data_IF_528244764466
#
_entry.id   IF_528244764466
#
_cell.length_a   1.000
_cell.length_b   1.000
_cell.length_c   1.000
_cell.angle_alpha   90.00
_cell.angle_beta   90.00
_cell.angle_gamma   90.00
#
_symmetry.space_group_name_H-M   'P 1'
#
loop_
_entity.id
_entity.type
_entity.pdbx_description
1 polymer ?
#
# COMPACT_ATOMS: atom_id res chain seq x y z
N UNK A 1 -29.56 -11.37 -14.96
CA UNK A 1 -28.96 -12.60 -14.79
C UNK A 1 -29.42 -13.51 -14.46
N UNK A 2 -29.70 -15.02 -15.02
CA UNK A 2 -30.59 -16.49 -14.39
C UNK A 2 -29.63 -16.80 -13.55
N UNK A 3 -29.96 -16.68 -12.22
CA UNK A 3 -29.41 -17.51 -10.90
C UNK A 3 -30.06 -19.03 -11.44
N UNK A 4 -28.91 -19.63 -11.69
CA UNK A 4 -28.63 -21.21 -12.21
C UNK A 4 -28.90 -22.02 -10.89
N UNK A 5 -29.56 -22.63 -9.94
CA UNK A 5 -29.70 -23.18 -9.50
C UNK A 5 -29.08 -25.29 -9.71
N UNK A 6 -28.22 -24.87 -9.78
CA UNK A 6 -26.93 -26.06 -9.91
C UNK A 6 -27.47 -26.94 -8.74
N UNK A 7 -27.97 -28.20 -9.07
CA UNK A 7 -27.95 -29.02 -8.08
C UNK A 7 -27.51 -29.68 -6.86
N UNK A 8 -27.95 -29.51 -5.79
CA UNK A 8 -27.01 -29.13 -4.57
C UNK A 8 -25.31 -29.56 -4.72
N UNK A 9 -25.07 -29.02 -5.01
CA UNK A 9 -23.26 -29.34 -4.39
C UNK A 9 -23.02 -29.00 -3.09
N UNK A 10 -22.59 -29.42 -2.03
CA UNK A 10 -22.17 -30.02 -0.87
C UNK A 10 -21.33 -28.80 -0.40
N UNK A 11 -21.66 -28.05 -0.15
CA UNK A 11 -20.61 -26.74 0.85
C UNK A 11 -19.43 -27.36 1.47
N UNK A 12 -19.77 -28.14 2.46
CA UNK A 12 -19.29 -29.15 3.11
C UNK A 12 -18.51 -29.79 2.43
N UNK A 13 -18.57 -30.55 1.37
CA UNK A 13 -17.29 -31.11 0.60
C UNK A 13 -16.58 -30.09 -0.16
N UNK A 14 -17.00 -28.70 -0.65
CA UNK A 14 -15.84 -28.19 -0.98
C UNK A 14 -15.44 -27.38 0.08
N UNK A 15 -15.36 -27.10 0.96
CA UNK A 15 -14.80 -27.17 2.42
C UNK A 15 -13.49 -27.85 2.85
N UNK A 16 -14.10 -29.63 2.74
CA UNK A 16 -13.56 -30.76 2.51
C UNK A 16 -12.20 -30.62 1.60
N UNK A 17 -12.53 -30.39 0.14
CA UNK A 17 -11.59 -30.03 -0.78
C UNK A 17 -10.64 -28.95 -0.48
N UNK A 18 -10.96 -28.15 -0.17
CA UNK A 18 -9.70 -26.90 0.44
C UNK A 18 -9.33 -27.05 1.69
N UNK A 19 -9.32 -27.87 2.62
CA UNK A 19 -8.73 -28.42 3.74
C UNK A 19 -7.63 -29.23 3.31
N UNK A 20 -8.15 -30.21 1.79
CA UNK A 20 -6.92 -31.03 1.65
C UNK A 20 -6.13 -30.85 0.59
N UNK A 21 -7.08 -29.83 -0.25
CA UNK A 21 -5.05 -28.82 -0.95
C UNK A 21 -4.69 -28.44 0.21
N UNK A 22 -4.90 -27.20 0.79
CA UNK A 22 -4.18 -26.39 2.26
C UNK A 22 -3.22 -27.52 2.84
N UNK A 23 -3.43 -28.75 2.81
CA UNK A 23 -2.55 -29.80 3.59
C UNK A 23 -1.68 -30.33 2.66
N UNK A 24 -2.15 -30.84 1.75
CA UNK A 24 -1.13 -30.63 0.79
C UNK A 24 -0.06 -30.08 0.01
N UNK A 25 -0.57 -29.12 0.26
CA UNK A 25 0.84 -27.51 0.22
C UNK A 25 1.21 -27.20 1.17
N UNK A 26 0.69 -27.91 2.71
CA UNK A 26 1.90 -27.60 3.88
C UNK A 26 2.84 -28.76 3.64
N UNK A 27 2.03 -30.29 3.32
CA UNK A 27 2.92 -31.21 3.30
C UNK A 27 4.50 -30.83 2.48
N UNK A 28 4.10 -30.49 1.27
CA UNK A 28 4.93 -30.02 0.46
C UNK A 28 6.22 -29.46 0.37
N UNK A 29 5.62 -28.02 1.13
CA UNK A 29 6.52 -27.06 1.80
C UNK A 29 7.28 -27.68 2.62
N UNK A 30 6.71 -28.54 3.68
CA UNK A 30 7.50 -29.10 4.84
C UNK A 30 8.52 -29.95 4.54
N UNK A 31 8.24 -30.84 3.49
CA UNK A 31 9.40 -31.39 2.85
C UNK A 31 10.49 -31.15 1.93
N UNK A 32 9.68 -29.66 1.12
CA UNK A 32 10.85 -29.10 0.68
C UNK A 32 10.65 -27.17 0.91
N UNK A 33 11.93 -27.22 1.72
CA UNK A 33 11.99 -25.59 2.34
C UNK A 33 12.45 -25.00 1.27
N UNK A 34 13.43 -25.64 0.20
CA UNK A 34 13.80 -24.81 -0.85
C UNK A 34 12.63 -24.34 -1.72
N UNK A 35 11.90 -24.78 -2.28
CA UNK A 35 10.84 -24.78 -3.31
C UNK A 35 9.94 -23.83 -2.54
N UNK A 36 10.00 -23.51 -1.04
CA UNK A 36 9.31 -22.54 -0.84
C UNK A 36 9.74 -20.91 -0.90
N UNK A 37 11.34 -21.06 -0.81
CA UNK A 37 11.67 -19.61 -1.45
C UNK A 37 11.70 -19.12 -2.35
N UNK A 38 11.91 -20.24 -3.57
CA UNK A 38 12.00 -19.63 -4.50
C UNK A 38 10.60 -18.89 -5.66
N UNK A 39 9.17 -19.65 -4.18
CA UNK A 39 8.03 -19.89 -5.19
C UNK A 39 7.30 -18.10 -5.13
N UNK A 40 7.00 -17.67 -6.50
CA UNK A 40 6.55 -16.04 -7.06
C UNK A 40 4.54 -16.53 -6.88
N UNK A 41 4.16 -15.28 -6.64
CA UNK A 41 2.36 -15.69 -6.34
C UNK A 41 2.11 -16.16 -7.62
N UNK A 42 2.51 -15.90 -9.12
CA UNK A 42 1.62 -16.42 -10.01
C UNK A 42 1.93 -17.82 -9.90
N UNK A 43 3.12 -18.27 -9.73
CA UNK A 43 3.61 -19.90 -9.32
C UNK A 43 2.51 -20.58 -8.35
N UNK A 44 2.35 -19.61 -7.35
CA UNK A 44 1.23 -20.27 -6.14
C UNK A 44 -0.23 -20.31 -6.89
N UNK A 45 -0.49 -19.93 -7.30
CA UNK A 45 -1.60 -20.07 -7.80
C UNK A 45 -1.91 -21.31 -8.79
N UNK A 46 -1.23 -21.34 -9.52
CA UNK A 46 -0.62 -23.00 -10.69
C UNK A 46 -0.76 -23.90 -9.42
N UNK A 47 -0.37 -23.75 -8.62
CA UNK A 47 0.46 -24.85 -7.40
C UNK A 47 -1.20 -25.20 -7.28
N UNK A 48 -1.62 -24.00 -5.96
CA UNK A 48 -3.04 -24.23 -5.76
C UNK A 48 -4.19 -24.84 -6.58
N UNK A 49 -3.89 -24.31 -7.54
CA UNK A 49 -4.82 -25.38 -8.74
C UNK A 49 -4.69 -26.73 -8.86
N UNK A 50 -3.14 -27.68 -9.02
CA UNK A 50 -2.67 -28.73 -9.25
C UNK A 50 -2.93 -29.48 -8.09
N UNK A 51 -2.60 -28.46 -6.55
CA UNK A 51 -3.09 -29.29 -5.40
C UNK A 51 -4.52 -29.63 -5.43
N UNK A 52 -5.30 -28.97 -5.70
CA UNK A 52 -6.66 -28.75 -5.78
C UNK A 52 -7.13 -29.98 -6.48
N UNK A 53 -7.08 -30.25 -7.75
CA UNK A 53 -7.01 -31.32 -8.42
C UNK A 53 -6.74 -32.66 -7.98
N UNK A 54 -5.38 -32.66 -7.14
CA UNK A 54 -5.30 -33.80 -6.45
C UNK A 54 -5.87 -34.33 -5.78
N UNK A 55 -6.41 -33.60 -4.94
CA UNK A 55 -6.91 -33.68 -3.45
C UNK A 55 -8.79 -33.56 -3.99
N UNK A 56 -9.04 -33.56 -5.37
CA UNK A 56 -10.22 -33.66 -5.70
C UNK A 56 -10.41 -35.10 -6.36
N UNK A 57 -9.67 -36.17 -6.33
CA UNK A 57 -9.38 -37.15 -7.44
C UNK A 57 -10.09 -38.32 -6.03
N UNK A 58 -11.28 -39.10 -6.87
CA UNK A 58 -12.53 -40.09 -5.96
C UNK A 58 -13.47 -38.84 -5.43
N UNK A 59 -13.77 -37.41 -5.50
CA UNK A 59 -14.57 -36.78 -5.81
C UNK A 59 -15.64 -36.09 -6.67
N UNK A 60 -16.62 -35.24 -5.71
CA UNK A 60 -17.65 -34.72 -6.79
C UNK A 60 -17.26 -33.70 -7.68
N UNK A 61 -15.80 -32.93 -7.29
CA UNK A 61 -15.13 -31.90 -7.99
C UNK A 61 -13.86 -33.10 -8.88
N UNK A 62 -13.64 -34.31 -8.91
CA UNK A 62 -13.13 -34.52 -10.54
C UNK A 62 -13.26 -34.42 -11.22
N UNK A 63 -12.16 -33.72 -12.56
CA UNK A 63 -11.73 -33.22 -13.09
C UNK A 63 -13.18 -32.14 -13.66
N UNK A 64 -13.17 -31.53 -12.49
CA UNK A 64 -14.44 -30.50 -12.56
C UNK A 64 -13.68 -28.86 -11.63
N UNK A 65 -12.00 -29.43 -11.95
CA UNK A 65 -11.07 -28.13 -11.37
C UNK A 65 -10.34 -27.19 -12.50
N UNK A 66 -10.45 -25.86 -12.95
CA UNK A 66 -9.79 -25.25 -13.59
C UNK A 66 -9.28 -24.16 -13.59
N UNK A 67 -8.50 -23.51 -13.09
CA UNK A 67 -7.63 -22.14 -13.45
C UNK A 67 -8.14 -21.41 -14.61
N UNK A 68 -8.46 -20.32 -14.02
CA UNK A 68 -9.16 -19.19 -14.52
C UNK A 68 -8.26 -18.43 -15.49
N UNK A 69 -7.76 -17.21 -16.31
CA UNK A 69 -7.41 -16.34 -17.03
C UNK A 69 -7.11 -14.76 -16.06
N UNK A 70 -5.63 -14.56 -16.08
CA UNK A 70 -4.42 -13.75 -15.36
C UNK A 70 -5.69 -12.34 -15.19
N UNK A 71 -7.15 -12.08 -15.80
CA UNK A 71 -8.00 -11.35 -15.03
C UNK A 71 -9.01 -11.87 -14.74
N UNK A 72 -9.52 -12.93 -14.83
CA UNK A 72 -10.74 -13.77 -14.37
C UNK A 72 -10.85 -13.36 -12.36
N UNK A 73 -12.13 -13.43 -12.31
CA UNK A 73 -12.51 -13.99 -10.77
C UNK A 73 -12.99 -14.62 -10.97
N UNK A 74 -12.93 -15.73 -9.82
CA UNK A 74 -11.96 -16.17 -8.74
C UNK A 74 -10.61 -16.55 -10.08
N UNK A 75 -9.62 -16.78 -9.43
CA UNK A 75 -8.62 -17.64 -9.82
C UNK A 75 -8.28 -19.10 -10.28
N UNK A 76 -9.70 -19.40 -9.62
CA UNK A 76 -9.70 -21.16 -9.77
C UNK A 76 -11.75 -21.50 -9.57
N UNK A 77 -11.88 -22.23 -10.58
CA UNK A 77 -12.97 -22.73 -10.15
C UNK A 77 -13.26 -23.98 -10.12
N UNK A 78 -14.60 -24.50 -9.54
CA UNK A 78 -14.66 -25.49 -9.39
C UNK A 78 -16.30 -25.81 -9.42
N UNK A 79 -16.44 -26.82 -10.61
CA UNK A 79 -17.90 -27.25 -11.03
C UNK A 79 -18.95 -26.16 -11.43
N UNK A 80 -18.02 -24.86 -12.16
CA UNK A 80 -18.67 -23.87 -12.27
C UNK A 80 -20.06 -23.30 -11.14
N UNK A 81 -19.79 -23.29 -9.94
CA UNK A 81 -20.25 -23.09 -8.54
C UNK A 81 -19.43 -22.41 -8.08
N UNK A 82 -18.57 -23.45 -7.25
CA UNK A 82 -17.61 -22.84 -6.30
C UNK A 82 -16.08 -22.25 -7.11
N UNK A 83 -15.65 -21.18 -6.32
CA UNK A 83 -14.63 -20.14 -6.80
C UNK A 83 -13.81 -20.17 -5.88
N UNK A 84 -11.86 -20.11 -5.86
CA UNK A 84 -11.34 -20.21 -5.36
C UNK A 84 -10.22 -19.27 -6.02
N UNK A 85 -10.21 -17.79 -5.00
CA UNK A 85 -9.53 -16.66 -5.07
C UNK A 85 -7.97 -16.66 -4.11
N UNK A 86 -7.06 -16.48 -4.66
CA UNK A 86 -5.64 -17.19 -4.34
C UNK A 86 -5.15 -15.72 -3.84
N UNK A 87 -5.02 -15.68 -2.62
CA UNK A 87 -3.62 -14.43 -2.27
C UNK A 87 -2.29 -14.88 -1.45
N UNK A 88 -1.49 -14.42 -1.90
CA UNK A 88 -0.40 -14.04 -0.64
C UNK A 88 0.26 -13.12 -0.63
N UNK A 89 1.01 -12.84 0.78
CA UNK A 89 1.89 -11.90 1.20
C UNK A 89 3.03 -12.29 1.58
N UNK A 90 4.06 -11.51 1.64
CA UNK A 90 5.49 -11.95 2.13
C UNK A 90 5.23 -11.07 3.72
N UNK A 91 4.59 -10.57 3.99
CA UNK A 91 4.63 -9.74 5.19
C UNK A 91 3.82 -10.96 6.35
N UNK A 92 4.02 -10.68 7.66
CA UNK A 92 3.91 -11.66 8.60
C UNK A 92 2.26 -10.84 9.00
N UNK A 93 1.44 -11.04 7.96
CA UNK A 93 -0.15 -10.51 8.51
C UNK A 93 -0.72 -11.43 8.02
N UNK A 94 -2.09 -10.91 8.02
CA UNK A 94 -3.36 -12.14 7.03
C UNK A 94 -4.34 -10.94 6.26
N UNK A 95 -3.81 -9.60 6.21
CA UNK A 95 -4.14 -8.91 5.50
C UNK A 95 -3.86 -8.36 3.88
N UNK A 96 -4.41 -8.15 3.02
CA UNK A 96 -4.31 -7.79 1.67
C UNK A 96 -5.12 -6.74 1.53
N UNK A 97 -5.32 -6.19 0.32
CA UNK A 97 -6.47 -5.57 -0.42
C UNK A 97 -6.65 -7.04 -1.76
N UNK A 98 -8.61 -6.68 -2.02
CA UNK A 98 -9.00 -7.76 -2.42
C UNK A 98 -9.44 -7.22 -4.19
N UNK A 99 -10.39 -7.85 -4.53
CA UNK A 99 -10.86 -7.40 -6.12
C UNK A 99 -11.80 -6.42 -5.81
N UNK A 100 -11.86 -5.46 -7.21
CA UNK A 100 -13.09 -4.28 -7.23
C UNK A 100 -14.16 -4.89 -6.39
N UNK A 101 -15.17 -4.01 -6.17
CA UNK A 101 -16.33 -4.03 -5.44
C UNK A 101 -17.49 -3.89 -6.84
N UNK A 102 -16.89 -3.40 -7.91
CA UNK A 102 -17.87 -3.87 -8.93
C UNK A 102 -17.82 -5.32 -9.62
N UNK A 103 -17.26 -6.16 -9.16
CA UNK A 103 -16.83 -7.42 -9.41
C UNK A 103 -16.96 -7.67 -10.80
N UNK A 104 -16.98 -6.65 -11.88
CA UNK A 104 -16.85 -7.21 -13.41
C UNK A 104 -16.51 -8.10 -14.10
N UNK A 105 -15.47 -8.53 -13.31
CA UNK A 105 -14.50 -9.96 -13.75
C UNK A 105 -14.90 -10.78 -13.39
N UNK A 106 -15.95 -11.35 -12.79
CA UNK A 106 -16.66 -12.34 -11.95
C UNK A 106 -16.99 -13.25 -12.98
N UNK A 107 -16.60 -14.20 -12.94
CA UNK A 107 -16.99 -15.54 -13.80
C UNK A 107 -18.45 -16.09 -13.98
N UNK A 108 -19.18 -16.02 -15.06
CA UNK A 108 -20.57 -15.95 -14.77
C UNK A 108 -20.39 -17.82 -14.41
N UNK A 109 -21.85 -17.96 -13.36
CA UNK A 109 -22.64 -19.46 -12.98
C UNK A 109 -21.42 -19.61 -11.74
N UNK A 110 -20.30 -18.62 -10.99
CA UNK A 110 -19.80 -18.94 -10.09
C UNK A 110 -20.77 -18.33 -8.46
N UNK A 111 -21.26 -18.79 -7.75
CA UNK A 111 -22.22 -18.24 -6.97
C UNK A 111 -20.95 -18.40 -5.66
N UNK A 112 -20.32 -18.97 -5.04
CA UNK A 112 -19.45 -19.01 -3.59
C UNK A 112 -17.74 -19.11 -3.57
N UNK A 113 -17.71 -18.11 -3.30
CA UNK A 113 -16.39 -17.81 -3.89
C UNK A 113 -15.12 -17.74 -2.73
N UNK A 114 -14.47 -18.74 -2.34
CA UNK A 114 -13.46 -18.99 -0.99
C UNK A 114 -11.87 -18.09 -1.45
N UNK A 115 -11.96 -16.98 -0.44
CA UNK A 115 -10.44 -16.83 -0.56
C UNK A 115 -9.59 -18.03 -0.02
N UNK A 116 -8.02 -18.41 -0.43
CA UNK A 116 -7.35 -19.18 -0.33
C UNK A 116 -5.83 -18.11 -0.23
N UNK A 117 -5.80 -17.81 1.19
CA UNK A 117 -4.62 -16.63 1.34
C UNK A 117 -3.17 -17.81 2.04
N UNK A 118 -2.67 -17.62 1.42
CA UNK A 118 -0.73 -17.95 1.95
C UNK A 118 0.30 -16.81 2.61
N UNK A 119 0.38 -17.04 3.87
CA UNK A 119 1.60 -16.22 4.45
C UNK A 119 2.75 -16.64 4.16
N UNK A 120 3.49 -16.14 3.52
CA UNK A 120 5.10 -16.67 3.04
C UNK A 120 5.64 -16.09 4.62
N UNK A 121 5.20 -14.91 4.89
CA UNK A 121 6.31 -13.78 6.00
C UNK A 121 6.10 -14.66 7.46
N UNK A 122 6.89 -15.20 8.12
CA UNK A 122 7.44 -15.24 9.03
C UNK A 122 7.11 -16.66 9.21
N UNK A 123 6.68 -17.62 9.83
CA UNK A 123 5.80 -18.90 9.44
C UNK A 123 5.02 -19.42 8.62
N UNK A 124 5.11 -19.95 7.46
CA UNK A 124 4.76 -20.72 6.64
C UNK A 124 3.12 -20.96 6.76
N UNK A 125 2.24 -20.00 6.30
CA UNK A 125 1.11 -20.91 6.73
C UNK A 125 -0.57 -20.49 6.15
N UNK A 126 -1.20 -21.10 5.29
CA UNK A 126 -2.00 -20.79 4.49
C UNK A 126 -3.40 -20.98 5.16
N UNK A 127 -4.89 -19.97 5.41
CA UNK A 127 -5.83 -19.91 5.94
C UNK A 127 -6.89 -19.76 4.70
N UNK A 128 -8.35 -20.48 4.85
CA UNK A 128 -9.34 -20.48 3.58
C UNK A 128 -10.43 -19.96 4.59
N UNK A 129 -11.69 -19.10 3.66
CA UNK A 129 -12.72 -18.62 4.30
C UNK A 129 -13.44 -18.04 3.18
N UNK A 130 -14.50 -18.11 3.62
CA UNK A 130 -15.45 -17.82 2.50
C UNK A 130 -15.50 -16.00 2.17
N UNK A 131 -15.45 -15.69 1.07
CA UNK A 131 -14.66 -14.77 0.37
C UNK A 131 -15.35 -12.97 1.05
N UNK A 132 -16.88 -13.01 1.12
CA UNK A 132 -17.46 -12.33 1.73
C UNK A 132 -17.42 -11.89 3.21
N UNK A 133 -16.89 -12.93 3.94
CA UNK A 133 -16.64 -12.88 5.76
C UNK A 133 -15.01 -12.55 6.04
N UNK A 134 -13.93 -11.87 4.74
CA UNK A 134 -12.74 -11.51 5.23
C UNK A 134 -13.05 -9.91 4.98
N UNK A 135 -13.95 -9.69 4.38
CA UNK A 135 -13.77 -8.02 3.95
C UNK A 135 -14.66 -6.88 4.56
N UNK A 136 -13.44 -6.46 5.11
CA UNK A 136 -13.75 -5.29 6.40
C UNK A 136 -14.41 -3.72 6.34
N UNK A 137 -13.52 -3.16 4.63
CA UNK A 137 -13.34 -2.14 4.81
C UNK A 137 -13.13 -1.75 3.43
N UNK A 138 -13.48 -1.01 2.54
CA UNK A 138 -13.43 -0.41 0.74
C UNK A 138 -12.24 0.78 1.24
N UNK A 139 -11.17 0.09 0.21
CA UNK A 139 -10.15 1.37 -0.12
C UNK A 139 -10.11 1.37 -2.10
N UNK A 140 -10.27 3.40 -2.35
CA UNK A 140 -10.25 3.23 -3.50
C UNK A 140 -8.45 3.50 -3.93
N UNK A 141 -8.41 2.29 -4.98
CA UNK A 141 -6.93 2.21 -5.33
C UNK A 141 -6.91 3.12 -6.94
N UNK A 142 -7.95 3.15 -7.70
CA UNK A 142 -8.08 2.62 -8.89
C UNK A 142 -9.74 2.89 -9.19
N UNK A 143 -10.40 2.09 -8.28
CA UNK A 143 -11.49 1.81 -8.77
C UNK A 143 -11.54 1.19 -7.05
N UNK A 144 -13.33 0.91 -6.38
CA UNK A 144 -13.48 0.42 -5.04
C UNK A 144 -12.97 -0.91 -4.83
N UNK A 145 -11.92 -1.24 -4.13
CA UNK A 145 -11.47 -2.69 -3.72
C UNK A 145 -12.03 -3.05 -2.51
N UNK A 146 -11.86 -4.00 -2.36
CA UNK A 146 -12.70 -4.47 -0.95
C UNK A 146 -10.88 -5.20 -0.44
N UNK A 147 -10.84 -4.83 1.01
CA UNK A 147 -9.88 -4.80 2.64
C UNK A 147 -9.97 -6.24 2.78
N UNK A 148 -9.26 -7.30 2.51
CA UNK A 148 -9.23 -8.21 3.39
C UNK A 148 -8.53 -8.62 4.31
N UNK A 149 -8.86 -9.14 5.46
CA UNK A 149 -8.50 -9.53 6.69
C UNK A 149 -9.21 -11.14 7.29
N UNK A 150 -8.26 -12.00 6.94
CA UNK A 150 -8.61 -12.81 7.58
C UNK A 150 -8.72 -13.62 8.87
N UNK A 151 -8.77 -12.78 9.60
CA UNK A 151 -8.75 -12.91 11.06
C UNK A 151 -9.73 -12.13 11.53
N UNK A 152 -11.11 -11.57 10.69
CA UNK A 152 -11.50 -10.23 11.11
C UNK A 152 -13.34 -11.22 11.83
N UNK A 153 -13.30 -10.93 12.44
CA UNK A 153 -14.58 -11.11 13.70
C UNK A 153 -16.13 -10.89 13.53
N UNK A 154 -17.11 -11.95 14.20
CA UNK A 154 -18.28 -11.79 13.44
C UNK A 154 -19.05 -9.97 13.78
N UNK A 155 -19.50 -9.71 12.81
CA UNK A 155 -19.84 -8.46 12.57
C UNK A 155 -18.89 -7.52 12.47
N UNK A 156 -17.84 -7.40 12.16
CA UNK A 156 -17.17 -6.76 11.95
C UNK A 156 -16.90 -6.20 9.89
N UNK A 157 -17.32 -6.84 9.08
CA UNK A 157 -16.96 -6.83 7.77
C UNK A 157 -17.90 -5.45 7.38
N UNK A 158 -17.25 -5.12 6.21
CA UNK A 158 -18.09 -4.17 5.47
C UNK A 158 -19.63 -3.73 5.03
N UNK A 159 -19.98 -5.33 5.07
CA UNK A 159 -21.64 -5.62 5.06
C UNK A 159 -22.48 -5.36 6.15
N UNK A 160 -21.88 -5.85 7.32
CA UNK A 160 -22.05 -5.56 8.70
C UNK A 160 -22.35 -3.87 8.79
N UNK A 161 -21.33 -3.44 8.48
CA UNK A 161 -21.21 -1.91 9.04
C UNK A 161 -22.44 -1.08 8.07
N UNK A 162 -22.55 -1.38 6.69
CA UNK A 162 -23.56 -1.09 6.14
C UNK A 162 -24.91 -1.38 6.07
N UNK A 163 -25.22 -2.82 6.89
CA UNK A 163 -26.53 -3.41 6.86
C UNK A 163 -27.19 -3.93 5.37
N UNK A 164 -26.08 -4.32 4.69
CA UNK A 164 -26.40 -4.74 3.43
C UNK A 164 -26.00 -6.23 3.21
N UNK A 165 -26.26 -7.07 2.64
CA UNK A 165 -25.93 -8.56 2.91
C UNK A 165 -25.15 -8.54 1.33
N UNK A 166 -24.20 -9.47 1.39
CA UNK A 166 -23.44 -9.02 0.09
C UNK A 166 -23.59 -9.80 -0.96
N UNK A 167 -24.88 -10.79 -0.99
CA UNK A 167 -25.33 -11.42 -2.30
C UNK A 167 -26.08 -10.19 -2.73
N UNK A 168 -26.57 -8.97 -2.17
CA UNK A 168 -27.57 -8.23 -2.15
C UNK A 168 -26.57 -7.71 -2.61
N UNK A 169 -25.51 -6.90 -2.20
CA UNK A 169 -25.01 -5.74 -2.71
C UNK A 169 -24.58 -5.95 -4.08
N UNK A 170 -23.89 -7.25 -4.16
CA UNK A 170 -23.35 -7.70 -5.42
C UNK A 170 -24.23 -7.84 -6.71
N UNK A 171 -25.80 -8.11 -6.76
CA UNK A 171 -26.61 -8.04 -7.57
C UNK A 171 -27.31 -6.77 -7.57
N UNK A 172 -27.29 -6.10 -7.31
CA UNK A 172 -27.37 -4.42 -7.30
C UNK A 172 -27.23 -3.80 -9.09
N UNK A 173 -27.91 -3.13 -9.59
CA UNK A 173 -27.72 -2.41 -10.46
C UNK A 173 -26.52 -1.56 -10.54
N UNK A 174 -26.96 -1.15 -9.26
CA UNK A 174 -25.60 -0.07 -9.18
C UNK A 174 -24.55 0.34 -7.85
N UNK A 175 -23.57 -0.86 -7.55
CA UNK A 175 -23.79 -1.60 -6.54
C UNK A 175 -22.62 -0.44 -5.70
N UNK A 176 -22.51 0.80 -6.39
CA UNK A 176 -21.31 1.84 -5.58
C UNK A 176 -22.15 2.74 -4.97
N UNK A 177 -23.79 2.52 -5.04
CA UNK A 177 -24.51 3.87 -4.13
C UNK A 177 -24.70 3.38 -2.76
N UNK A 178 -24.89 2.30 -2.44
CA UNK A 178 -24.82 2.00 -1.15
C UNK A 178 -23.59 2.23 -0.53
N UNK A 179 -22.62 1.44 -0.88
CA UNK A 179 -21.62 1.96 -0.26
C UNK A 179 -21.27 3.73 0.09
N UNK A 180 -21.17 4.48 -1.13
CA UNK A 180 -21.42 5.82 -1.33
C UNK A 180 -22.29 6.48 -0.42
N UNK A 181 -23.22 5.64 0.05
CA UNK A 181 -24.10 6.35 1.31
C UNK A 181 -23.52 6.13 2.49
N UNK A 182 -23.32 5.08 2.81
CA UNK A 182 -22.19 4.55 3.61
C UNK A 182 -21.36 5.54 4.33
N UNK A 183 -20.67 5.63 3.42
CA UNK A 183 -19.38 6.76 4.17
C UNK A 183 -19.81 8.29 3.65
N UNK A 184 -20.51 8.61 3.42
CA UNK A 184 -21.39 10.29 3.28
C UNK A 184 -21.95 10.10 4.74
N UNK A 185 -22.18 9.16 5.03
CA UNK A 185 -23.12 9.17 6.83
C UNK A 185 -22.17 9.42 7.62
N UNK A 186 -20.78 8.50 7.31
CA UNK A 186 -19.48 8.76 8.21
C UNK A 186 -18.40 10.06 8.59
N UNK A 187 -18.86 11.05 7.24
CA UNK A 187 -18.41 11.99 6.80
C UNK A 187 -18.75 13.41 8.24
N UNK A 188 -17.66 13.78 8.77
CA UNK A 188 -17.89 14.78 9.51
C UNK A 188 -17.80 15.98 8.52
N UNK A 189 -18.16 17.02 9.57
CA UNK A 189 -18.63 18.67 8.56
C UNK A 189 -17.16 18.68 7.94
N UNK A 190 -16.92 19.52 6.66
CA UNK A 190 -15.83 19.80 6.36
C UNK A 190 -15.30 18.39 5.60
N UNK A 191 -16.08 17.76 5.52
CA UNK A 191 -15.43 16.08 4.91
C UNK A 191 -16.41 15.75 3.47
N UNK A 192 -15.54 15.11 2.30
CA UNK A 192 -16.60 15.18 0.79
C UNK A 192 -16.00 13.80 0.49
N UNK A 193 -16.78 12.96 0.01
CA UNK A 193 -16.61 11.90 -0.58
C UNK A 193 -16.02 11.82 -2.34
N UNK A 194 -15.07 12.35 -2.32
CA UNK A 194 -14.40 13.49 -3.62
C UNK A 194 -14.26 12.41 -5.24
N UNK A 195 -14.11 10.80 -5.01
CA UNK A 195 -14.19 10.14 -5.63
C UNK A 195 -14.98 9.19 -6.69
N UNK A 196 -16.61 9.54 -6.33
CA UNK A 196 -18.13 8.45 -6.62
C UNK A 196 -18.39 9.59 -7.71
N UNK A 197 -18.34 10.57 -8.94
CA UNK A 197 -18.93 10.88 -9.60
C UNK A 197 -17.94 10.41 -11.57
N UNK A 198 -16.74 9.60 -11.69
CA UNK A 198 -16.09 9.31 -12.92
C UNK A 198 -15.39 8.19 -11.78
N UNK A 199 -15.80 7.03 -12.21
CA UNK A 199 -15.06 6.03 -12.04
C UNK A 199 -13.84 5.50 -13.77
N UNK A 200 -13.15 6.32 -14.08
CA UNK A 200 -12.24 5.90 -14.72
C UNK A 200 -10.51 5.86 -15.15
N UNK A 201 -9.82 6.23 -13.97
CA UNK A 201 -8.67 6.32 -13.76
C UNK A 201 -7.82 5.80 -12.60
N UNK A 202 -6.84 4.72 -13.21
CA UNK A 202 -6.13 3.81 -12.21
C UNK A 202 -4.54 4.92 -11.51
N UNK A 203 -4.93 4.73 -10.34
CA UNK A 203 -3.79 4.39 -9.04
C UNK A 203 -3.67 5.00 -8.33
N UNK A 204 -3.17 3.57 -6.65
CA UNK A 204 -3.06 4.19 -5.71
C UNK A 204 -3.99 4.18 -4.68
N UNK A 205 -3.96 3.82 -2.98
CA UNK A 205 -4.75 3.92 -1.92
C UNK A 205 -5.53 4.92 -1.83
N UNK A 206 -6.65 5.60 -1.81
CA UNK A 206 -7.18 6.24 -1.37
C UNK A 206 -8.01 6.61 -0.09
N UNK A 207 -8.47 7.10 0.80
CA UNK A 207 -9.52 7.18 2.23
C UNK A 207 -10.34 7.92 1.94
N UNK A 208 -11.81 7.39 1.59
CA UNK A 208 -13.27 7.88 1.51
C UNK A 208 -13.63 8.79 0.68
N UNK A 209 -12.68 9.91 1.18
CA UNK A 209 -13.10 11.30 2.48
C UNK A 209 -12.31 12.21 2.10
N UNK A 210 -12.42 13.29 1.65
CA UNK A 210 -11.22 14.53 1.62
C UNK A 210 -11.71 15.56 2.95
N UNK A 211 -10.67 15.03 3.95
CA UNK A 211 -10.41 15.98 5.19
C UNK A 211 -9.60 16.84 5.27
N UNK A 212 -9.82 18.39 5.89
CA UNK A 212 -9.39 18.96 6.28
C UNK A 212 -8.01 18.40 7.23
N UNK A 213 -6.57 19.42 7.00
CA UNK A 213 -5.39 19.30 7.21
C UNK A 213 -4.90 18.97 8.93
N UNK A 214 -6.40 19.90 9.31
CA UNK A 214 -6.61 20.22 11.30
C UNK A 214 -7.63 19.38 11.80
N UNK A 215 -8.16 18.62 10.32
CA UNK A 215 -8.87 17.13 11.42
C UNK A 215 -8.04 16.32 11.27
N UNK A 216 -7.31 16.15 10.48
CA UNK A 216 -6.27 14.97 11.02
C UNK A 216 -5.60 14.86 12.26
N UNK A 217 -5.71 13.67 13.40
CA UNK A 217 -4.90 13.34 14.29
C UNK A 217 -3.58 13.75 14.05
N UNK A 218 -2.95 13.71 15.09
CA UNK A 218 -1.33 14.53 15.28
C UNK A 218 -0.55 13.02 14.78
N UNK A 219 -0.64 11.66 14.63
CA UNK A 219 0.08 10.65 14.51
C UNK A 219 0.45 10.90 12.91
N UNK A 220 -1.28 11.13 12.21
CA UNK A 220 -1.81 10.66 11.11
C UNK A 220 -0.55 11.89 10.29
N UNK A 221 -0.90 12.91 10.69
CA UNK A 221 -0.24 14.54 10.52
C UNK A 221 1.06 13.82 10.20
N UNK A 222 1.96 13.54 11.31
CA UNK A 222 3.45 13.46 11.21
C UNK A 222 3.97 12.76 10.16
N UNK A 223 2.86 11.36 10.21
CA UNK A 223 3.43 10.64 8.87
C UNK A 223 3.69 11.18 7.81
N UNK A 224 2.37 11.91 7.11
CA UNK A 224 1.99 12.49 6.09
C UNK A 224 3.21 13.52 5.85
N UNK A 225 3.54 14.29 6.94
CA UNK A 225 4.73 15.40 6.31
C UNK A 225 6.09 14.56 6.55
N UNK A 226 6.43 13.28 6.88
CA UNK A 226 7.31 12.36 6.99
C UNK A 226 7.43 11.56 5.68
N UNK A 227 6.04 11.18 5.02
CA UNK A 227 6.41 10.85 3.33
C UNK A 227 6.70 11.79 2.66
N UNK A 228 5.74 13.50 2.88
CA UNK A 228 5.78 14.37 1.65
C UNK A 228 7.49 14.92 1.69
N UNK A 229 8.23 14.32 2.66
CA UNK A 229 9.91 15.04 3.12
C UNK A 229 10.52 14.13 2.12
N UNK A 230 9.73 12.49 1.88
CA UNK A 230 10.83 11.72 1.43
C UNK A 230 10.68 11.93 -0.28
N UNK A 231 9.56 12.22 -0.24
CA UNK A 231 8.76 12.01 -2.03
C UNK A 231 9.38 13.51 -2.82
N UNK A 232 9.02 14.64 -1.99
CA UNK A 232 8.84 16.09 -2.46
C UNK A 232 10.27 16.65 -1.50
N UNK A 233 11.93 16.94 -2.22
CA UNK A 233 12.45 17.46 -2.18
C UNK A 233 12.80 18.49 -2.12
N UNK A 234 11.93 18.79 -3.11
CA UNK A 234 12.03 20.80 -3.42
C UNK A 234 11.32 21.32 -2.81
N UNK A 235 10.15 21.07 -1.36
CA UNK A 235 9.96 21.29 -0.33
C UNK A 235 11.31 22.20 0.23
N UNK A 236 12.36 21.60 0.30
CA UNK A 236 13.24 22.22 1.37
C UNK A 236 13.70 23.36 0.07
N UNK A 237 13.54 23.49 -1.02
CA UNK A 237 14.08 25.07 -1.46
C UNK A 237 13.35 25.92 -1.13
N UNK A 238 13.60 27.43 -1.80
CA UNK A 238 12.98 28.51 -1.64
C UNK A 238 11.82 28.96 -2.94
N UNK A 239 12.01 28.02 -3.35
CA UNK A 239 10.51 28.30 -5.03
C UNK A 239 9.68 28.33 -4.59
N UNK A 240 8.60 29.13 -5.26
CA UNK A 240 7.66 29.94 -5.12
C UNK A 240 6.66 28.28 -5.33
N UNK A 241 7.17 27.61 -6.36
CA UNK A 241 6.32 26.44 -6.87
C UNK A 241 6.83 25.23 -6.12
N UNK A 242 7.86 25.06 -5.14
CA UNK A 242 7.73 24.09 -4.36
C UNK A 242 6.86 23.20 -3.72
N UNK A 243 5.44 23.47 -3.20
CA UNK A 243 4.34 22.59 -2.70
C UNK A 243 3.36 22.11 -3.95
N UNK A 244 3.66 22.57 -5.56
CA UNK A 244 2.62 22.43 -6.57
C UNK A 244 2.35 20.82 -6.93
N UNK A 245 2.97 20.27 -6.68
CA UNK A 245 2.99 18.29 -6.91
C UNK A 245 2.64 18.16 -5.41
N UNK A 246 3.48 18.38 -4.24
CA UNK A 246 2.84 18.23 -2.96
C UNK A 246 1.37 18.03 -2.74
N UNK A 247 0.94 19.51 -3.46
CA UNK A 247 -0.87 19.86 -2.82
C UNK A 247 -1.60 18.78 -3.88
N UNK A 248 -1.40 18.52 -5.03
CA UNK A 248 -2.36 17.62 -5.60
C UNK A 248 -2.08 15.75 -5.19
N UNK A 249 -0.88 15.29 -4.83
CA UNK A 249 -0.29 14.49 -4.62
C UNK A 249 -1.28 14.26 -2.49
N UNK A 250 -1.42 15.11 -1.88
CA UNK A 250 -2.11 15.21 -0.61
C UNK A 250 -3.54 15.21 -0.92
N UNK A 251 -4.05 15.60 -2.16
CA UNK A 251 -5.40 15.65 -2.39
C UNK A 251 -5.62 14.25 -2.79
N UNK A 252 -4.69 14.08 -4.08
CA UNK A 252 -5.33 12.35 -4.57
C UNK A 252 -5.06 11.35 -3.33
N UNK A 253 -3.59 10.99 -3.01
CA UNK A 253 -3.38 9.90 -1.84
C UNK A 253 -3.62 9.94 -0.82
N UNK A 254 -4.45 10.89 -0.48
CA UNK A 254 -4.77 11.21 1.11
C UNK A 254 -5.80 11.60 1.75
N UNK A 255 -6.85 12.31 0.19
CA UNK A 255 -8.11 12.57 0.63
C UNK A 255 -7.88 14.08 1.67
N UNK A 256 -6.34 14.51 1.68
CA UNK A 256 -6.31 15.95 2.00
C UNK A 256 -6.21 16.76 1.68
N UNK A 257 -7.02 18.70 2.41
CA UNK A 257 -6.73 19.64 1.78
C UNK A 257 -6.38 20.59 2.67
N UNK A 258 -5.53 21.15 2.37
CA UNK A 258 -4.46 22.17 3.21
C UNK A 258 -4.45 23.68 2.63
N UNK A 259 -5.86 24.41 3.44
CA UNK A 259 -5.68 25.82 2.86
C UNK A 259 -4.07 26.84 2.94
N UNK A 260 -3.70 26.38 3.78
CA UNK A 260 -2.03 27.18 3.53
C UNK A 260 -0.95 26.17 3.92
N UNK A 261 -0.61 25.99 3.21
CA UNK A 261 0.66 24.86 3.09
C UNK A 261 1.84 25.06 3.12
N UNK A 262 2.23 26.47 3.38
CA UNK A 262 3.36 27.18 3.72
C UNK A 262 3.38 27.11 5.43
N UNK A 263 2.19 27.06 5.92
CA UNK A 263 2.39 27.36 7.18
C UNK A 263 2.39 25.59 8.18
N UNK A 264 1.81 24.39 7.29
CA UNK A 264 2.00 22.93 7.88
C UNK A 264 3.69 22.88 7.72
N UNK A 265 4.41 23.01 6.70
CA UNK A 265 6.00 23.16 6.83
C UNK A 265 6.97 24.12 7.29
N UNK A 266 6.19 25.31 7.21
CA UNK A 266 7.15 26.28 7.45
C UNK A 266 6.87 27.34 8.50
N UNK A 267 5.60 27.33 8.89
CA UNK A 267 5.32 27.79 10.15
C UNK A 267 6.37 27.93 11.18
N UNK A 268 6.57 29.02 11.19
CA UNK A 268 7.85 29.21 12.34
C UNK A 268 9.04 30.07 12.18
N UNK A 269 9.06 30.36 10.68
CA UNK A 269 10.28 31.18 10.28
C UNK A 269 11.55 30.69 10.72
N UNK A 270 12.63 31.16 11.05
CA UNK A 270 14.34 30.72 10.88
C UNK A 270 14.64 30.44 12.16
N UNK A 271 15.06 29.62 12.48
CA UNK A 271 15.89 29.25 13.55
C UNK A 271 17.04 29.27 13.76
N UNK A 272 17.64 29.27 15.16
CA UNK A 272 19.50 28.82 15.09
C UNK A 272 20.06 27.81 15.70
N UNK A 273 20.82 27.00 14.51
CA UNK A 273 21.13 25.66 14.92
C UNK A 273 22.37 25.34 15.38
N UNK A 274 23.29 24.68 16.11
CA UNK A 274 24.30 24.44 16.19
C UNK A 274 24.44 22.80 16.18
N UNK A 275 25.79 22.62 15.20
CA UNK A 275 25.96 21.28 14.76
C UNK A 275 27.36 21.34 14.74
N UNK A 276 27.86 19.81 14.63
CA UNK A 276 29.46 19.34 14.89
C UNK A 276 30.11 20.85 15.19
N UNK A 277 29.69 21.76 16.27
CA UNK A 277 30.37 22.80 17.03
C UNK A 277 30.21 24.38 16.16
N UNK A 278 29.59 23.79 14.97
CA UNK A 278 29.65 25.20 13.66
C UNK A 278 27.99 25.68 14.13
N UNK A 279 27.68 27.23 14.59
CA UNK A 279 26.65 27.74 15.00
C UNK A 279 25.59 28.36 12.87
N UNK A 280 24.86 27.72 12.93
CA UNK A 280 24.61 28.24 12.04
C UNK A 280 23.20 29.20 12.03
N UNK A 281 23.09 30.81 12.13
CA UNK A 281 21.82 31.42 12.27
C UNK A 281 21.03 31.59 10.80
N UNK A 282 19.30 31.73 11.08
CA UNK A 282 18.28 32.17 10.17
C UNK A 282 18.82 30.56 9.00
N UNK A 283 17.78 29.41 9.73
CA UNK A 283 17.96 28.12 9.09
C UNK A 283 16.56 28.18 8.97
N UNK A 284 15.95 27.88 7.67
CA UNK A 284 14.25 28.23 8.02
C UNK A 284 13.85 26.56 9.03
N UNK A 285 13.06 27.18 9.36
CA UNK A 285 12.48 25.72 10.42
C UNK A 285 12.04 24.38 9.87
N UNK A 286 11.86 23.78 8.63
CA UNK A 286 11.88 22.99 7.68
C UNK A 286 13.09 21.82 8.03
N UNK A 287 14.05 22.07 8.24
CA UNK A 287 15.23 21.82 8.04
C UNK A 287 15.42 20.75 10.14
N UNK A 288 14.50 21.69 10.91
CA UNK A 288 14.69 21.08 12.36
C UNK A 288 13.90 19.79 12.34
N UNK A 289 12.22 19.96 11.55
CA UNK A 289 11.42 18.74 11.24
C UNK A 289 12.75 17.74 10.87
N UNK A 290 12.68 17.96 9.68
CA UNK A 290 13.63 17.24 8.50
C UNK A 290 14.93 16.02 9.78
N UNK A 291 15.81 17.36 11.07
CA UNK A 291 16.57 16.59 11.64
C UNK A 291 15.68 15.33 12.51
N UNK A 292 14.83 15.98 13.11
CA UNK A 292 13.83 15.86 14.28
C UNK A 292 13.45 14.33 13.86
N UNK A 293 12.79 14.04 12.62
CA UNK A 293 11.95 12.71 11.73
C UNK A 293 12.80 12.36 10.77
N UNK A 294 14.23 12.83 10.54
CA UNK A 294 15.21 11.76 10.08
C UNK A 294 15.44 10.56 10.01
N UNK A 295 15.35 9.83 10.69
CA UNK A 295 15.28 8.16 10.86
C UNK A 295 14.31 8.02 10.18
N UNK A 296 12.84 8.29 9.98
CA UNK A 296 11.43 8.09 9.89
C UNK A 296 11.68 8.60 7.96
N UNK A 297 12.50 9.49 8.04
CA UNK A 297 12.10 9.83 6.23
C UNK A 297 13.04 8.91 5.72
N UNK A 298 14.32 8.97 6.54
CA UNK A 298 15.14 8.12 5.70
C UNK A 298 14.76 6.36 5.78
N UNK A 299 14.05 5.96 6.57
CA UNK A 299 13.31 4.89 6.26
C UNK A 299 12.13 4.84 4.96
N UNK A 300 11.35 5.63 4.84
CA UNK A 300 10.79 5.64 3.86
C UNK A 300 11.28 5.77 2.84
N UNK A 301 12.34 6.59 2.38
CA UNK A 301 13.42 6.79 1.36
C UNK A 301 13.83 5.43 0.89
N UNK A 302 14.22 4.24 1.82
CA UNK A 302 15.02 3.79 1.82
C UNK A 302 14.05 2.10 1.29
N UNK A 303 12.70 2.07 1.44
CA UNK A 303 11.51 1.41 1.22
C UNK A 303 10.87 1.73 -0.13
N UNK A 304 11.22 2.60 -1.00
CA UNK A 304 10.91 3.23 -2.17
C UNK A 304 11.43 2.42 -3.44
N UNK A 305 10.60 2.40 -4.23
CA UNK A 305 10.82 1.66 -5.59
C UNK A 305 11.22 2.42 -6.63
N UNK A 306 12.43 1.80 -7.41
CA UNK A 306 13.08 2.49 -8.15
C UNK A 306 12.07 3.14 -9.33
N UNK A 307 10.88 2.65 -9.42
CA UNK A 307 10.03 3.15 -10.23
C UNK A 307 9.14 4.61 -9.41
N UNK A 308 8.88 4.34 -8.66
CA UNK A 308 8.42 5.48 -7.74
C UNK A 308 9.18 6.70 -7.30
N UNK A 309 10.60 6.07 -7.10
CA UNK A 309 11.59 6.95 -6.78
C UNK A 309 12.07 7.86 -8.56
N UNK A 310 11.51 7.50 -9.45
CA UNK A 310 11.68 8.09 -10.91
C UNK A 310 11.17 8.63 -10.72
N UNK A 311 9.79 8.60 -10.70
CA UNK A 311 8.30 9.53 -10.50
C UNK A 311 8.59 10.59 -10.17
N UNK A 312 8.38 10.38 -8.61
CA UNK A 312 8.26 11.55 -7.41
C UNK A 312 9.68 12.51 -7.61
N UNK A 313 10.29 12.24 -8.07
CA UNK A 313 12.26 12.96 -8.06
C UNK A 313 12.46 13.07 -9.57
N UNK A 314 11.43 12.89 -10.92
CA UNK A 314 11.68 13.40 -11.80
C UNK A 314 12.73 12.90 -12.88
N UNK A 315 13.05 12.01 -12.48
CA UNK A 315 14.40 11.09 -12.95
C UNK A 315 14.55 11.10 -14.18
N UNK A 316 15.57 11.70 -15.31
CA UNK A 316 15.65 11.15 -16.34
C UNK A 316 15.88 9.91 -17.11
N UNK A 317 16.76 9.21 -15.88
CA UNK A 317 17.03 7.81 -16.01
C UNK A 317 16.50 7.03 -15.08
N UNK A 318 16.44 5.37 -15.35
CA UNK A 318 15.90 4.14 -14.41
C UNK A 318 17.49 4.47 -13.58
N UNK A 319 17.15 3.98 -11.95
CA UNK A 319 18.06 4.14 -11.31
C UNK A 319 18.19 2.34 -10.52
N UNK A 320 19.06 2.21 -9.96
CA UNK A 320 19.27 0.69 -8.85
C UNK A 320 18.44 0.95 -7.70
N UNK A 321 18.10 -0.26 -7.28
CA UNK A 321 17.70 -0.17 -5.83
C UNK A 321 18.39 0.77 -5.26
N UNK A 322 20.23 0.23 -4.98
CA UNK A 322 20.93 0.68 -3.91
C UNK A 322 21.16 1.96 -4.39
N UNK A 323 20.64 2.77 -5.24
CA UNK A 323 21.05 4.28 -5.46
C UNK A 323 20.20 5.22 -4.73
N UNK A 324 19.06 4.54 -4.48
CA UNK A 324 18.04 5.46 -3.89
C UNK A 324 18.09 6.65 -3.16
N UNK A 325 19.11 6.15 -1.94
CA UNK A 325 19.53 7.18 -0.93
C UNK A 325 20.44 8.25 -1.01
N UNK A 326 21.27 7.27 -2.28
CA UNK A 326 21.87 8.85 -2.67
C UNK A 326 21.44 9.80 -3.48
N UNK A 327 20.44 8.96 -4.44
CA UNK A 327 19.62 9.99 -5.23
C UNK A 327 18.65 11.15 -4.44
N UNK A 328 18.09 10.63 -3.10
CA UNK A 328 17.93 11.43 -2.31
C UNK A 328 18.18 12.68 -1.86
N UNK A 329 19.80 11.82 -1.32
CA UNK A 329 20.69 13.20 -0.82
C UNK A 329 20.76 14.28 -1.71
N UNK A 330 21.28 13.82 -2.59
CA UNK A 330 21.44 14.59 -4.00
C UNK A 330 20.26 15.57 -4.16
N UNK A 331 19.20 15.22 -4.83
CA UNK A 331 18.04 16.11 -4.60
C UNK A 331 17.74 17.09 -3.54
N UNK A 332 17.61 16.82 -2.47
CA UNK A 332 17.22 17.39 -0.85
C UNK A 332 18.22 18.39 -0.81
N UNK A 333 20.11 18.20 -1.20
CA UNK A 333 20.90 19.25 -0.92
C UNK A 333 20.79 20.24 -2.13
N UNK A 334 20.12 19.60 -3.25
CA UNK A 334 20.23 20.81 -4.32
C UNK A 334 19.26 21.97 -4.08
N UNK A 335 18.19 21.26 -3.82
CA UNK A 335 16.87 22.00 -2.81
C UNK A 335 16.95 22.51 -1.90
N UNK A 336 17.73 22.32 -0.96
CA UNK A 336 18.56 23.18 0.26
C UNK A 336 19.35 24.47 0.37
N UNK A 337 20.39 23.57 -1.19
CA UNK A 337 21.13 24.87 -1.29
C UNK A 337 20.67 26.78 -1.80
N UNK A 338 19.73 26.43 -2.65
CA UNK A 338 18.49 27.65 -3.07
C UNK A 338 18.13 28.39 -1.90
N UNK A 339 17.33 27.11 -1.07
CA UNK A 339 17.30 27.87 0.25
C UNK A 339 18.08 28.50 1.31
N UNK A 340 19.33 27.84 1.54
CA UNK A 340 20.43 28.34 2.68
C UNK A 340 21.47 29.27 2.05
N UNK A 341 21.25 29.52 0.61
CA UNK A 341 22.37 30.67 0.00
C UNK A 341 23.98 29.75 0.20
N UNK A 342 24.50 30.88 0.72
CA UNK A 342 25.93 30.52 1.60
C UNK A 342 26.06 29.41 2.31
N UNK A 343 24.69 29.21 2.90
CA UNK A 343 24.95 27.85 4.17
C UNK A 343 24.61 26.32 3.80
N UNK A 344 25.12 26.36 2.75
CA UNK A 344 24.71 24.92 2.28
C UNK A 344 26.05 24.28 2.97
N UNK A 345 26.78 24.35 3.72
CA UNK A 345 27.58 23.37 4.47
C UNK A 345 26.68 22.58 5.63
N UNK A 346 25.48 23.74 5.91
CA UNK A 346 24.26 22.95 6.94
C UNK A 346 23.75 21.73 6.71
N UNK A 347 23.16 21.72 5.34
CA UNK A 347 22.81 20.43 5.30
C UNK A 347 23.61 19.16 5.22
N UNK A 348 24.73 19.42 4.92
CA UNK A 348 26.02 18.75 4.81
C UNK A 348 26.49 17.85 6.07
N UNK A 349 26.32 19.15 6.60
CA UNK A 349 26.73 18.88 8.30
C UNK A 349 25.44 17.63 8.98
N UNK A 350 24.18 18.22 8.95
CA UNK A 350 22.93 17.32 8.94
C UNK A 350 23.06 15.87 8.59
N UNK A 351 23.32 15.44 7.48
CA UNK A 351 23.40 14.07 6.64
C UNK A 351 24.35 13.62 7.00
N UNK A 352 25.94 14.57 7.63
CA UNK A 352 27.12 13.90 8.00
C UNK A 352 26.83 13.55 9.01
N UNK A 353 26.27 13.63 9.99
CA UNK A 353 25.72 13.32 11.71
C UNK A 353 24.76 12.44 11.63
N UNK A 354 23.33 12.32 10.73
CA UNK A 354 22.31 11.63 10.74
C UNK A 354 22.47 10.08 9.95
N UNK A 355 23.55 10.59 8.45
CA UNK A 355 23.50 9.32 7.91
C UNK A 355 24.82 8.99 8.89
N UNK A 356 24.46 7.63 9.60
CA UNK A 356 25.69 6.57 10.30
C UNK A 356 26.04 6.16 8.99
N UNK A 357 28.13 5.97 9.36
CA UNK A 357 28.93 5.28 8.21
C UNK A 357 28.47 4.26 7.30
N UNK A 358 27.68 3.20 7.76
CA UNK A 358 27.16 2.13 6.76
C UNK A 358 25.80 2.43 5.97
N UNK A 359 24.83 3.81 5.71
CA UNK A 359 24.25 4.51 4.84
C UNK A 359 24.83 5.81 3.82
N UNK A 360 25.86 6.07 4.58
CA UNK A 360 26.35 7.38 4.01
C UNK A 360 26.41 7.07 2.10
N UNK A 361 25.57 8.15 1.40
CA UNK A 361 25.52 8.70 0.10
C UNK A 361 27.10 8.81 -0.20
N UNK A 362 27.51 8.44 -1.68
CA UNK A 362 29.30 8.30 -2.19
C UNK A 362 29.14 10.28 -2.39
N UNK A 363 28.20 10.93 -2.64
CA UNK A 363 27.96 12.37 -3.03
C UNK A 363 28.21 12.89 -1.39
N UNK A 364 27.32 12.66 -0.23
CA UNK A 364 27.72 13.49 0.80
C UNK A 364 29.36 13.07 1.23
N UNK A 365 29.94 11.87 1.47
CA UNK A 365 31.70 11.37 1.46
C UNK A 365 32.46 12.38 0.59
N UNK A 366 31.87 13.09 -0.76
CA UNK A 366 32.95 13.61 -1.44
C UNK A 366 32.79 15.22 -0.80
N UNK A 367 31.75 15.94 -0.62
CA UNK A 367 30.85 17.01 0.02
C UNK A 367 31.63 17.05 1.40
N UNK A 368 31.30 16.11 2.12
CA UNK A 368 31.93 16.55 3.74
C UNK A 368 33.84 16.66 3.16
N UNK A 369 34.12 16.00 2.11
CA UNK A 369 35.70 15.62 2.26
C UNK A 369 35.84 17.76 1.59
N UNK A 370 35.50 17.98 0.68
CA UNK A 370 35.31 19.89 0.77
C UNK A 370 35.28 20.51 2.01
N UNK A 371 34.19 20.38 3.12
CA UNK A 371 34.61 20.78 4.45
C UNK A 371 35.57 20.57 5.07
N UNK A 372 35.99 19.43 4.64
CA UNK A 372 37.15 18.90 5.93
C UNK A 372 36.25 18.55 7.13
N UNK A 373 34.78 17.41 7.01
CA UNK A 373 34.28 17.25 7.98
C UNK A 373 34.55 15.15 7.65
N UNK A 374 34.62 15.09 9.03
CA UNK A 374 34.83 13.78 9.66
C UNK A 374 33.71 12.93 9.68
N UNK A 375 33.19 11.53 9.68
CA UNK A 375 32.18 11.01 10.75
C UNK A 375 32.83 10.89 12.06
N UNK A 376 31.85 11.19 12.89
CA UNK A 376 32.03 10.73 14.33
C UNK A 376 32.18 8.99 14.20
N UNK A 377 32.98 8.94 15.56
CA UNK A 377 33.67 7.26 15.17
C UNK A 377 32.42 6.08 15.32
#
# INVERSE_FOLDING_TARGET
MICARVDDVSEIDFVVLLRKTRDVILKRFKSNPEELKKTKAIEFETLVCESAKKAAKGTIFEDKIEQTGLHAFPDIIARKYYGIEVKTTTADKWVSTGNSVLESTRQDGVERIYLFFAKFGGVFNVKYRPYHECLYEIAVTHSPRYQINMDLGEGETIFDKMNIAYDELRCLEKPVRPIVDYYRQLAKPGEETWWMEGVDSQDRVLKPIVSMWRQLDSETQDSVRVEAMALFPEIFSNKTTKFQRLLPWLAAKHGVVIPAVRDIFTAGGQIQYTIKGVNYKKIPKIFQYLEEKFSSVLSVVKNMSPEDTKYYWQLDKDIGQYTIVDKWCEAVIDNASLALKNKRQFIIHLFAERLGKRDVSSLVKEEMGKYGLEFDP
#
